data_IF_292505772668
#
_entry.id   IF_292505772668
#
_cell.length_a   1.000
_cell.length_b   1.000
_cell.length_c   1.000
_cell.angle_alpha   90.00
_cell.angle_beta   90.00
_cell.angle_gamma   90.00
#
_symmetry.space_group_name_H-M   'P 1'
#
loop_
_entity.id
_entity.type
_entity.pdbx_description
1 polymer ?
2 non-polymer ?
3 water ?
#
# COMPACT_ATOMS: atom_id res chain seq x y z
N UNK A 1 9.70 9.28 9.79
CA UNK A 1 8.25 9.47 9.64
C UNK A 1 7.75 8.43 8.67
N UNK A 2 7.53 8.88 7.47
CA UNK A 2 6.94 8.07 6.37
C UNK A 2 7.29 6.55 6.38
N UNK A 3 6.34 5.81 5.76
CA UNK A 3 6.40 4.33 5.54
C UNK A 3 5.60 3.97 4.25
N UNK A 4 6.18 3.17 3.31
CA UNK A 4 5.41 2.87 2.07
C UNK A 4 5.31 1.36 1.93
N UNK A 5 4.16 0.98 1.47
CA UNK A 5 3.96 -0.47 1.36
C UNK A 5 3.48 -0.55 -0.09
N UNK A 6 4.27 -1.49 -0.66
CA UNK A 6 4.02 -1.78 -2.12
C UNK A 6 3.35 -3.13 -2.34
N UNK A 7 2.15 -3.20 -2.90
CA UNK A 7 1.48 -4.47 -2.98
C UNK A 7 0.72 -4.75 -4.25
N UNK A 8 0.52 -6.04 -4.52
CA UNK A 8 -0.21 -6.46 -5.71
C UNK A 8 -1.60 -6.71 -5.05
N UNK A 9 -2.45 -6.36 -6.00
CA UNK A 9 -3.80 -6.49 -5.56
C UNK A 9 -4.09 -7.84 -5.03
N UNK A 10 -4.91 -7.90 -4.03
CA UNK A 10 -5.38 -9.13 -3.39
C UNK A 10 -4.37 -9.41 -2.29
N UNK A 11 -3.30 -8.66 -2.13
CA UNK A 11 -2.39 -9.04 -0.99
C UNK A 11 -2.67 -8.26 0.26
N UNK A 12 -2.13 -8.40 1.42
CA UNK A 12 -2.24 -7.74 2.68
C UNK A 12 -1.20 -6.68 2.84
N UNK A 13 -1.34 -5.46 3.24
CA UNK A 13 -0.33 -4.46 3.52
C UNK A 13 -0.22 -4.51 5.03
N UNK A 14 0.91 -4.60 5.63
CA UNK A 14 0.91 -4.56 7.11
C UNK A 14 1.94 -3.51 7.53
N UNK A 15 1.51 -2.48 8.22
CA UNK A 15 2.49 -1.45 8.68
C UNK A 15 2.95 -1.80 10.09
N UNK A 16 4.11 -1.50 10.60
CA UNK A 16 4.42 -1.90 12.01
C UNK A 16 4.94 -0.63 12.65
N UNK A 17 4.49 -0.21 13.82
CA UNK A 17 4.94 1.10 14.43
C UNK A 17 5.52 0.71 15.77
N UNK A 18 6.82 0.88 15.74
CA UNK A 18 7.58 0.31 16.85
C UNK A 18 8.23 1.07 17.94
N UNK A 19 7.74 2.27 18.05
CA UNK A 19 8.17 3.34 18.92
C UNK A 19 7.93 3.27 20.43
N UNK A 20 9.03 3.57 21.10
CA UNK A 20 9.41 3.76 22.49
C UNK A 20 8.55 3.07 23.55
N UNK A 21 8.24 1.81 23.25
CA UNK A 21 7.30 1.01 24.07
C UNK A 21 7.63 0.84 25.57
N UNK A 22 7.25 1.89 26.32
CA UNK A 22 7.44 1.97 27.79
C UNK A 22 6.14 1.44 28.39
N UNK A 23 5.79 2.12 29.48
CA UNK A 23 4.51 1.61 30.06
C UNK A 23 3.25 2.28 29.54
N UNK A 24 3.35 3.08 28.48
CA UNK A 24 2.29 3.83 27.78
C UNK A 24 0.94 3.22 27.27
N UNK A 25 -0.02 4.09 27.53
CA UNK A 25 -1.44 4.37 27.39
C UNK A 25 -1.49 5.60 26.42
N UNK A 26 -2.36 5.33 25.47
CA UNK A 26 -2.60 6.28 24.39
C UNK A 26 -4.03 5.97 23.97
N UNK A 27 -4.46 6.88 23.20
CA UNK A 27 -5.67 7.08 22.42
C UNK A 27 -4.87 7.23 21.08
N UNK A 28 -5.34 6.74 20.00
CA UNK A 28 -4.62 6.79 18.73
C UNK A 28 -5.78 6.86 17.76
N UNK A 29 -5.53 7.40 16.62
CA UNK A 29 -6.60 7.60 15.60
C UNK A 29 -5.83 7.41 14.32
N UNK A 30 -6.32 6.85 13.25
CA UNK A 30 -5.73 6.69 11.94
C UNK A 30 -6.85 7.07 10.97
N UNK A 31 -6.60 7.97 10.07
CA UNK A 31 -7.57 8.43 9.04
C UNK A 31 -6.86 8.25 7.70
N UNK A 32 -7.54 7.80 6.69
CA UNK A 32 -7.08 7.49 5.34
C UNK A 32 -7.65 8.26 4.15
N UNK A 33 -6.79 8.57 3.14
CA UNK A 33 -7.42 9.25 1.98
C UNK A 33 -7.14 8.29 0.83
N UNK A 34 -8.19 7.70 0.33
CA UNK A 34 -7.99 6.77 -0.80
C UNK A 34 -7.83 7.62 -2.05
N UNK A 35 -6.74 7.49 -2.79
CA UNK A 35 -6.41 8.18 -4.03
C UNK A 35 -7.56 8.49 -5.00
N UNK A 36 -8.27 7.61 -5.73
CA UNK A 36 -9.17 8.38 -6.63
C UNK A 36 -10.48 8.72 -5.97
N UNK A 37 -10.97 7.87 -5.08
CA UNK A 37 -12.32 8.35 -4.55
C UNK A 37 -12.07 8.79 -3.11
N UNK A 38 -11.77 10.07 -3.01
CA UNK A 38 -11.36 10.64 -1.71
C UNK A 38 -12.43 11.05 -0.71
N UNK A 39 -13.46 10.19 -0.75
CA UNK A 39 -14.70 10.21 0.07
C UNK A 39 -14.32 10.13 1.55
N UNK A 40 -14.08 11.33 2.17
CA UNK A 40 -13.62 11.43 3.57
C UNK A 40 -14.73 10.95 4.57
N UNK A 41 -14.04 9.97 5.17
CA UNK A 41 -14.38 9.12 6.28
C UNK A 41 -13.64 7.77 6.30
N UNK A 42 -12.37 7.69 6.72
CA UNK A 42 -11.80 6.32 6.88
C UNK A 42 -11.13 6.46 8.24
N UNK A 43 -11.28 5.56 9.16
CA UNK A 43 -10.57 5.89 10.39
C UNK A 43 -10.76 4.68 11.25
N UNK A 44 -9.99 4.73 12.27
CA UNK A 44 -10.05 3.66 13.25
C UNK A 44 -9.66 4.39 14.53
N UNK A 45 -10.40 4.21 15.63
CA UNK A 45 -9.96 4.83 16.91
C UNK A 45 -9.46 3.69 17.78
N UNK A 46 -8.39 3.80 18.53
CA UNK A 46 -7.92 2.66 19.33
C UNK A 46 -7.30 3.25 20.58
N UNK A 47 -7.08 2.38 21.52
CA UNK A 47 -6.53 2.81 22.84
C UNK A 47 -5.49 1.78 23.29
N UNK A 48 -4.55 2.35 24.05
CA UNK A 48 -3.49 1.48 24.50
C UNK A 48 -3.39 1.59 26.01
N UNK A 49 -3.41 0.44 26.62
CA UNK A 49 -3.31 0.32 28.06
C UNK A 49 -2.55 -0.95 28.39
N UNK A 50 -1.44 -0.81 29.08
CA UNK A 50 -0.69 -2.08 29.41
C UNK A 50 -0.38 -2.92 28.18
N UNK A 51 0.15 -2.36 27.10
CA UNK A 51 0.47 -3.24 25.94
C UNK A 51 -0.76 -3.94 25.32
N UNK A 52 -1.98 -3.54 25.64
CA UNK A 52 -3.04 -4.26 24.94
C UNK A 52 -3.64 -3.12 24.13
N UNK A 53 -3.66 -3.37 22.84
CA UNK A 53 -4.27 -2.38 21.94
C UNK A 53 -5.76 -2.72 22.00
N UNK A 54 -6.56 -1.75 21.68
CA UNK A 54 -8.03 -1.85 21.60
C UNK A 54 -8.53 -0.75 20.63
N UNK A 55 -9.62 -1.18 20.05
CA UNK A 55 -10.27 -0.38 19.02
C UNK A 55 -11.58 0.08 19.61
N UNK A 56 -11.70 1.34 19.43
CA UNK A 56 -12.90 2.14 19.77
C UNK A 56 -13.32 2.41 18.33
N UNK A 57 -14.57 2.17 18.17
CA UNK A 57 -15.14 2.28 16.83
C UNK A 57 -14.44 2.94 15.64
N UNK A 58 -14.03 1.95 14.88
CA UNK A 58 -13.37 1.91 13.60
C UNK A 58 -14.33 2.12 12.45
N UNK A 59 -13.79 1.97 11.27
CA UNK A 59 -14.62 2.09 10.07
C UNK A 59 -14.46 0.67 9.49
N UNK A 60 -15.26 0.56 8.45
CA UNK A 60 -15.39 -0.69 7.68
C UNK A 60 -14.97 -0.61 6.19
N UNK A 61 -14.41 0.51 5.69
CA UNK A 61 -14.06 0.51 4.26
C UNK A 61 -12.86 1.31 3.93
N UNK A 62 -11.71 0.67 3.71
CA UNK A 62 -11.26 -0.71 3.81
C UNK A 62 -11.31 -1.37 5.18
N UNK A 63 -11.32 -2.65 5.47
CA UNK A 63 -11.36 -3.09 6.89
C UNK A 63 -9.97 -3.15 7.51
N UNK A 64 -9.56 -2.07 8.14
CA UNK A 64 -8.27 -1.89 8.85
C UNK A 64 -8.33 -2.95 9.93
N UNK A 65 -7.29 -3.57 10.38
CA UNK A 65 -7.30 -4.57 11.42
C UNK A 65 -6.15 -4.12 12.33
N UNK A 66 -6.38 -4.10 13.61
CA UNK A 66 -5.28 -3.67 14.47
C UNK A 66 -4.84 -4.92 15.23
N UNK A 67 -3.63 -5.01 15.62
CA UNK A 67 -2.99 -6.05 16.42
C UNK A 67 -3.54 -6.01 17.84
N UNK A 68 -4.13 -7.00 18.49
CA UNK A 68 -4.63 -6.92 19.88
C UNK A 68 -3.44 -6.71 20.86
N UNK A 69 -2.13 -6.62 20.62
CA UNK A 69 -1.05 -6.26 21.51
C UNK A 69 0.16 -5.61 20.81
N UNK A 70 1.11 -5.06 21.59
CA UNK A 70 2.46 -4.45 21.18
C UNK A 70 3.17 -5.57 20.49
N UNK A 71 3.25 -5.41 19.21
CA UNK A 71 3.49 -4.12 18.68
C UNK A 71 2.81 -3.08 17.92
N UNK A 72 1.53 -3.18 17.78
CA UNK A 72 0.85 -2.09 17.11
C UNK A 72 1.25 -2.31 15.62
N UNK A 73 0.42 -3.13 15.04
CA UNK A 73 0.64 -3.28 13.61
C UNK A 73 -0.77 -3.02 13.12
N UNK A 74 -0.88 -2.31 12.04
CA UNK A 74 -2.18 -2.00 11.43
C UNK A 74 -2.08 -2.81 10.15
N UNK A 75 -3.13 -3.45 9.74
CA UNK A 75 -2.93 -4.32 8.52
C UNK A 75 -4.03 -4.03 7.58
N UNK A 76 -3.97 -3.54 6.38
CA UNK A 76 -5.19 -3.37 5.50
C UNK A 76 -5.21 -4.74 4.87
N UNK A 77 -6.27 -5.55 4.86
CA UNK A 77 -6.15 -6.95 4.45
C UNK A 77 -6.34 -7.65 3.13
N UNK A 78 -6.84 -6.95 2.13
CA UNK A 78 -7.03 -7.69 0.83
C UNK A 78 -7.16 -6.43 0.01
N UNK A 79 -5.94 -5.92 -0.22
CA UNK A 79 -5.64 -4.72 -0.98
C UNK A 79 -6.31 -4.59 -2.32
N UNK A 80 -6.47 -3.32 -2.71
CA UNK A 80 -7.15 -3.08 -4.04
C UNK A 80 -6.72 -1.70 -4.52
N UNK A 81 -6.61 -1.39 -5.79
CA UNK A 81 -6.17 -0.13 -6.35
C UNK A 81 -7.05 0.99 -5.78
N UNK A 82 -8.22 0.54 -5.40
CA UNK A 82 -9.18 1.53 -4.86
C UNK A 82 -8.83 1.98 -3.45
N UNK A 83 -8.04 1.29 -2.66
CA UNK A 83 -7.67 1.72 -1.32
C UNK A 83 -6.29 2.37 -1.32
N UNK A 84 -5.61 2.49 -2.41
CA UNK A 84 -4.27 3.08 -2.34
C UNK A 84 -4.47 4.58 -2.17
N UNK A 85 -3.63 5.18 -1.43
CA UNK A 85 -3.57 6.59 -1.09
C UNK A 85 -2.67 6.60 0.17
N UNK A 86 -2.82 7.50 1.12
CA UNK A 86 -2.04 7.45 2.38
C UNK A 86 -2.82 8.10 3.53
N UNK A 87 -2.27 8.00 4.71
CA UNK A 87 -2.99 8.52 5.87
C UNK A 87 -2.08 8.76 7.03
N UNK A 88 -2.52 9.42 8.07
CA UNK A 88 -1.52 9.66 9.18
C UNK A 88 -1.98 8.89 10.40
N UNK A 89 -1.14 8.38 11.22
CA UNK A 89 -1.44 7.65 12.42
C UNK A 89 -0.89 8.59 13.51
N UNK A 90 -1.85 9.26 14.14
CA UNK A 90 -1.69 10.26 15.24
C UNK A 90 -1.69 9.49 16.53
N UNK A 91 -0.73 9.76 17.33
CA UNK A 91 -0.66 9.06 18.65
C UNK A 91 -0.70 10.23 19.67
N UNK A 92 -1.38 9.88 20.78
CA UNK A 92 -1.55 10.90 21.81
C UNK A 92 -1.16 10.56 23.25
N UNK A 93 -0.71 11.69 23.75
CA UNK A 93 -0.23 12.29 24.96
C UNK A 93 0.22 11.32 26.05
N UNK A 94 1.06 10.65 25.28
CA UNK A 94 2.19 9.82 25.58
C UNK A 94 2.81 11.05 26.38
N UNK A 95 2.87 12.17 25.61
CA UNK A 95 3.42 13.50 25.98
C UNK A 95 2.91 14.72 25.15
N UNK A 96 2.67 14.46 23.88
CA UNK A 96 2.10 15.38 22.88
C UNK A 96 1.38 14.50 21.85
N UNK A 97 1.26 15.01 20.64
CA UNK A 97 0.74 14.26 19.51
C UNK A 97 2.00 13.80 18.73
N UNK A 98 2.33 12.57 18.79
CA UNK A 98 3.34 11.85 18.06
C UNK A 98 2.69 11.55 16.71
N UNK A 99 3.31 11.55 15.58
CA UNK A 99 2.54 11.23 14.34
C UNK A 99 3.42 10.35 13.44
N UNK A 100 2.73 9.73 12.46
CA UNK A 100 3.38 8.86 11.46
C UNK A 100 2.69 9.02 10.11
N UNK A 101 3.47 9.09 9.03
CA UNK A 101 2.70 9.16 7.76
C UNK A 101 2.79 7.71 7.21
N UNK A 102 1.73 7.27 6.50
CA UNK A 102 1.55 5.90 5.96
C UNK A 102 0.95 5.86 4.55
N UNK A 103 1.65 5.02 3.75
CA UNK A 103 1.21 4.95 2.35
C UNK A 103 1.11 3.52 1.76
N UNK A 104 0.25 3.55 0.74
CA UNK A 104 0.04 2.29 0.09
C UNK A 104 -0.10 2.50 -1.41
N UNK A 105 0.95 1.88 -2.06
CA UNK A 105 0.86 1.93 -3.55
C UNK A 105 0.57 0.46 -3.98
N UNK A 106 -0.42 0.25 -4.84
CA UNK A 106 -1.01 -0.92 -5.45
C UNK A 106 -0.87 -1.08 -6.99
N UNK A 107 -0.45 -2.27 -7.38
CA UNK A 107 -0.21 -2.71 -8.75
C UNK A 107 -1.24 -3.75 -9.18
N UNK A 108 -1.65 -3.58 -10.40
CA UNK A 108 -2.61 -4.55 -10.99
C UNK A 108 -2.22 -4.95 -12.44
N UNK A 109 -1.82 -6.22 -12.60
CA UNK A 109 -1.40 -6.77 -13.89
C UNK A 109 -2.56 -7.63 -14.43
N UNK A 110 -2.98 -7.33 -15.63
CA UNK A 110 -3.98 -8.04 -16.36
C UNK A 110 -3.69 -8.13 -17.86
N UNK A 111 -4.28 -9.16 -18.40
CA UNK A 111 -4.40 -9.66 -19.76
C UNK A 111 -5.92 -9.58 -20.02
N UNK A 112 -6.33 -8.43 -20.55
CA UNK A 112 -7.74 -8.13 -20.79
C UNK A 112 -8.46 -8.79 -21.96
N UNK A 113 -7.71 -9.23 -22.93
CA UNK A 113 -8.12 -9.91 -24.18
C UNK A 113 -6.82 -10.54 -24.59
N UNK A 114 -6.38 -10.77 -25.81
CA UNK A 114 -4.97 -11.32 -25.86
C UNK A 114 -4.08 -10.49 -26.80
N UNK A 115 -4.57 -9.27 -26.91
CA UNK A 115 -3.91 -8.21 -27.66
C UNK A 115 -3.42 -7.34 -26.48
N UNK A 116 -4.19 -7.51 -25.39
CA UNK A 116 -3.75 -6.68 -24.28
C UNK A 116 -3.12 -7.39 -23.13
N UNK A 117 -2.14 -6.77 -22.51
CA UNK A 117 -1.38 -7.09 -21.31
C UNK A 117 -1.30 -5.68 -20.63
N UNK A 118 -1.77 -5.52 -19.41
CA UNK A 118 -1.73 -4.18 -18.85
C UNK A 118 -1.10 -4.08 -17.47
N UNK A 119 -0.51 -2.97 -17.11
CA UNK A 119 -0.02 -3.00 -15.74
C UNK A 119 -0.36 -1.63 -15.25
N UNK A 120 -1.08 -1.49 -14.13
CA UNK A 120 -1.36 -0.15 -13.64
C UNK A 120 -1.14 -0.21 -12.12
N UNK A 121 -0.71 0.98 -11.73
CA UNK A 121 -0.38 1.21 -10.29
C UNK A 121 -1.16 2.40 -9.74
N UNK A 122 -1.46 2.48 -8.46
CA UNK A 122 -2.20 3.65 -7.96
C UNK A 122 -1.73 4.03 -6.58
N UNK A 123 -1.69 5.32 -6.33
CA UNK A 123 -1.23 5.68 -4.95
C UNK A 123 -0.03 6.58 -5.18
N UNK A 124 0.58 6.98 -4.09
CA UNK A 124 1.75 7.86 -4.04
C UNK A 124 3.12 7.46 -4.59
N UNK A 125 3.21 7.88 -5.87
CA UNK A 125 4.47 7.59 -6.60
C UNK A 125 5.26 8.84 -6.95
N UNK A 126 6.57 8.77 -6.79
CA UNK A 126 7.49 9.83 -7.22
C UNK A 126 7.42 9.93 -8.75
N UNK A 127 7.83 10.99 -9.40
CA UNK A 127 7.89 11.15 -10.87
C UNK A 127 9.24 10.70 -11.48
N UNK A 128 10.12 10.17 -10.67
CA UNK A 128 11.38 9.49 -10.99
C UNK A 128 11.05 8.00 -10.63
N UNK A 129 9.89 7.57 -11.14
CA UNK A 129 9.24 6.25 -10.98
C UNK A 129 8.66 5.86 -12.37
N UNK A 130 9.08 4.66 -12.82
CA UNK A 130 8.55 4.24 -14.14
C UNK A 130 8.05 2.82 -14.03
N UNK A 131 7.20 2.47 -14.93
CA UNK A 131 6.61 1.14 -14.98
C UNK A 131 7.25 0.41 -16.19
N UNK A 132 7.42 -0.86 -15.95
CA UNK A 132 8.12 -1.71 -16.88
C UNK A 132 7.44 -3.05 -17.02
N UNK A 133 7.18 -3.43 -18.24
CA UNK A 133 6.60 -4.73 -18.64
C UNK A 133 7.77 -5.41 -19.37
N UNK A 134 8.28 -6.51 -18.97
CA UNK A 134 9.35 -7.36 -19.36
C UNK A 134 8.87 -8.81 -19.50
N UNK A 135 9.72 -9.59 -20.16
CA UNK A 135 9.34 -11.03 -20.32
C UNK A 135 9.98 -11.67 -19.10
N UNK A 136 9.44 -12.66 -18.45
CA UNK A 136 10.05 -13.17 -17.27
C UNK A 136 11.55 -12.94 -17.11
N UNK A 137 12.44 -13.45 -17.93
CA UNK A 137 13.88 -13.19 -17.54
C UNK A 137 14.79 -12.35 -18.42
N UNK A 138 14.23 -11.84 -19.46
CA UNK A 138 14.67 -11.03 -20.56
C UNK A 138 14.67 -9.57 -20.13
N UNK A 139 14.69 -8.64 -21.05
CA UNK A 139 14.84 -7.22 -20.88
C UNK A 139 13.62 -6.36 -20.97
N UNK A 140 13.66 -5.13 -20.53
CA UNK A 140 12.39 -4.39 -20.51
C UNK A 140 11.87 -4.21 -21.87
N UNK A 141 10.68 -4.57 -22.15
CA UNK A 141 10.04 -4.33 -23.50
C UNK A 141 9.54 -2.91 -23.53
N UNK A 142 8.69 -2.44 -22.67
CA UNK A 142 8.15 -1.12 -22.41
C UNK A 142 8.71 -0.56 -21.11
N UNK A 143 9.06 0.67 -20.99
CA UNK A 143 9.56 1.27 -19.73
C UNK A 143 9.02 2.68 -19.95
N UNK A 144 7.82 2.86 -19.50
CA UNK A 144 7.16 4.20 -19.66
C UNK A 144 7.14 4.83 -18.27
N UNK A 145 7.17 6.14 -18.33
CA UNK A 145 7.13 6.90 -17.06
C UNK A 145 5.77 7.52 -16.76
N UNK A 146 4.82 6.63 -16.66
CA UNK A 146 3.42 6.71 -16.43
C UNK A 146 2.95 5.70 -15.40
N UNK A 147 1.61 5.73 -15.27
CA UNK A 147 0.98 4.91 -14.22
C UNK A 147 0.20 3.77 -14.82
N UNK A 148 0.09 3.78 -16.14
CA UNK A 148 -0.50 2.58 -16.73
C UNK A 148 0.21 2.35 -18.07
N UNK A 149 0.97 1.26 -18.16
CA UNK A 149 1.58 0.93 -19.45
C UNK A 149 0.85 -0.27 -20.03
N UNK A 150 0.92 -0.41 -21.32
CA UNK A 150 0.18 -1.47 -22.02
C UNK A 150 1.08 -2.17 -23.00
N UNK A 151 0.87 -3.42 -23.37
CA UNK A 151 1.68 -4.16 -24.34
C UNK A 151 0.69 -4.92 -25.27
N UNK A 152 1.04 -4.59 -26.50
CA UNK A 152 0.35 -5.14 -27.67
C UNK A 152 0.91 -6.53 -28.03
N UNK A 153 -0.15 -7.32 -28.12
CA UNK A 153 -0.10 -8.74 -28.41
C UNK A 153 1.17 -9.39 -27.84
N UNK A 154 1.17 -9.53 -26.55
CA UNK A 154 2.28 -10.16 -25.87
C UNK A 154 2.54 -11.59 -26.33
N UNK A 155 3.79 -11.95 -26.43
CA UNK A 155 4.19 -13.29 -26.73
C UNK A 155 3.74 -14.11 -25.56
N UNK A 156 3.27 -15.33 -25.66
CA UNK A 156 2.89 -16.20 -24.56
C UNK A 156 4.11 -16.32 -23.66
N UNK A 157 3.85 -16.57 -22.36
CA UNK A 157 4.97 -16.70 -21.36
C UNK A 157 4.80 -16.00 -20.01
N UNK A 158 5.85 -15.84 -19.21
CA UNK A 158 5.67 -15.21 -17.91
C UNK A 158 6.01 -13.79 -18.20
N UNK A 159 5.11 -12.88 -18.04
CA UNK A 159 5.62 -11.49 -18.21
C UNK A 159 5.95 -10.95 -16.82
N UNK A 160 6.71 -9.93 -16.64
CA UNK A 160 6.78 -9.53 -15.20
C UNK A 160 6.38 -8.09 -15.16
N UNK A 161 5.83 -7.48 -14.11
CA UNK A 161 5.62 -6.00 -14.23
C UNK A 161 6.41 -5.33 -13.10
N UNK A 162 7.20 -4.29 -13.35
CA UNK A 162 7.94 -3.73 -12.19
C UNK A 162 7.73 -2.23 -12.08
N UNK A 163 7.84 -1.76 -10.87
CA UNK A 163 7.77 -0.35 -10.41
C UNK A 163 9.21 -0.08 -9.87
N UNK A 164 9.75 0.91 -10.54
CA UNK A 164 11.11 1.26 -10.13
C UNK A 164 11.21 2.76 -10.02
N UNK A 165 12.03 3.15 -9.06
CA UNK A 165 12.49 4.53 -8.77
C UNK A 165 14.05 4.39 -8.73
N UNK A 166 14.60 5.18 -9.65
CA UNK A 166 16.04 5.13 -9.88
C UNK A 166 16.42 3.71 -10.33
N UNK A 167 17.40 3.12 -9.68
CA UNK A 167 17.80 1.74 -10.04
C UNK A 167 17.12 0.80 -9.03
N UNK A 168 16.27 1.48 -8.24
CA UNK A 168 15.51 0.81 -7.18
C UNK A 168 14.09 0.44 -7.66
N UNK A 169 14.09 -0.89 -7.49
CA UNK A 169 12.84 -1.53 -7.92
C UNK A 169 12.08 -1.64 -6.58
N UNK A 170 10.96 -0.96 -6.64
CA UNK A 170 10.12 -0.96 -5.46
C UNK A 170 9.35 -2.20 -5.36
N UNK A 171 8.91 -2.72 -6.49
CA UNK A 171 8.11 -3.99 -6.54
C UNK A 171 7.93 -4.51 -7.97
N UNK A 172 7.42 -5.73 -7.96
CA UNK A 172 7.12 -6.47 -9.20
C UNK A 172 5.95 -7.43 -9.02
N UNK A 173 5.41 -7.88 -10.09
CA UNK A 173 4.32 -8.82 -10.14
C UNK A 173 4.33 -9.58 -11.48
N UNK A 174 4.09 -10.90 -11.50
CA UNK A 174 4.06 -11.76 -12.62
C UNK A 174 2.63 -12.28 -12.88
N UNK A 175 2.56 -12.52 -14.16
CA UNK A 175 1.47 -13.06 -14.94
C UNK A 175 2.02 -13.96 -16.09
N UNK A 176 1.25 -15.05 -16.16
CA UNK A 176 1.41 -16.06 -17.21
C UNK A 176 0.34 -15.60 -18.24
N UNK A 177 0.86 -15.30 -19.42
CA UNK A 177 -0.02 -14.91 -20.56
C UNK A 177 -0.17 -16.23 -21.35
X LIG B 1 8.00 -4.95 -30.06
#
# INVERSE_FOLDING_TARGET
TSITAYKSEGESAEFSFPLNLGEESLQGELRWKAEKAPSSQSWITFSLKNQKVSVQKSTSNPKFQLSETLPLTLQIPQVSLQFAGSGNLTLTLDRGILYQEVNLVVMKVTQPDSNTLTCEVMGPTSPKMRLILKQENQEARVSRQEKVIQVQAPEAGVWQCLLSEGEEVKMDSKIQV
SO4 S
#
